data_IF_879896861656
#
_entry.id   IF_879896861656
#
_cell.length_a   1.000
_cell.length_b   1.000
_cell.length_c   1.000
_cell.angle_alpha   90.00
_cell.angle_beta   90.00
_cell.angle_gamma   90.00
#
_symmetry.space_group_name_H-M   'P 1'
#
loop_
_entity.id
_entity.type
_entity.pdbx_description
1 polymer ?
#
# COMPACT_ATOMS: atom_id res chain seq x y z
N UNK A 1 3.71 7.00 11.65
CA UNK A 1 3.78 7.57 10.60
C UNK A 1 2.90 7.54 9.45
N UNK A 2 2.37 8.33 8.88
CA UNK A 2 0.92 8.19 7.95
C UNK A 2 1.77 7.95 6.66
N UNK A 3 1.04 6.89 6.22
CA UNK A 3 1.86 6.78 4.51
C UNK A 3 1.76 7.83 3.90
N UNK A 4 2.47 8.11 2.65
CA UNK A 4 2.06 9.16 1.94
C UNK A 4 3.06 8.41 0.45
N UNK A 5 2.29 9.10 -0.79
CA UNK A 5 2.33 8.37 -1.90
C UNK A 5 3.89 8.29 -2.15
N UNK A 6 4.28 7.29 -3.04
CA UNK A 6 5.86 6.61 -3.15
C UNK A 6 6.58 6.26 -2.15
N UNK A 7 5.72 6.33 -0.87
CA UNK A 7 6.69 5.23 0.28
C UNK A 7 6.59 3.94 0.14
N UNK A 8 7.61 3.19 0.21
CA UNK A 8 8.06 1.94 0.24
C UNK A 8 7.95 0.65 1.43
N UNK A 9 7.10 0.45 1.61
CA UNK A 9 6.43 -0.13 2.70
C UNK A 9 6.80 -1.92 2.58
N UNK A 10 7.18 -2.06 3.48
CA UNK A 10 7.18 -3.91 3.73
C UNK A 10 5.58 -4.35 5.28
N UNK A 11 4.84 -5.17 4.16
CA UNK A 11 3.83 -5.28 4.99
C UNK A 11 4.37 -6.40 5.80
N UNK A 12 3.87 -6.29 7.41
CA UNK A 12 4.35 -7.26 8.40
C UNK A 12 3.03 -8.00 9.13
N UNK A 13 1.91 -7.67 9.07
CA UNK A 13 0.30 -8.15 8.96
C UNK A 13 -1.01 -7.01 7.74
N UNK A 14 -1.68 -8.05 7.62
CA UNK A 14 -2.08 -7.68 6.61
C UNK A 14 -4.05 -7.69 7.15
N UNK A 15 -5.09 -7.30 7.69
CA UNK A 15 -6.26 -7.66 7.69
C UNK A 15 -7.32 -7.85 6.49
N UNK A 16 -7.37 -8.89 5.49
CA UNK A 16 -8.02 -9.53 4.33
C UNK A 16 -9.62 -8.70 4.92
N UNK A 17 -10.16 -8.67 6.11
CA UNK A 17 -11.44 -8.34 6.04
C UNK A 17 -11.79 -6.40 5.64
N UNK A 18 -10.86 -5.87 5.94
CA UNK A 18 -10.17 -4.42 5.89
C UNK A 18 -9.91 -3.98 4.33
N UNK A 19 -9.82 -5.07 3.45
CA UNK A 19 -9.53 -4.52 2.11
C UNK A 19 -11.06 -3.70 1.48
N UNK A 20 -10.52 -2.68 0.85
CA UNK A 20 -11.77 -1.91 0.38
C UNK A 20 -11.70 -2.41 -0.98
N UNK A 21 -10.35 -2.98 -1.92
CA UNK A 21 -10.59 -2.74 -3.54
C UNK A 21 -9.25 -3.54 -3.57
N UNK A 22 -9.99 -4.33 -4.57
CA UNK A 22 -8.49 -5.45 -5.22
C UNK A 22 -8.66 -5.02 -6.85
N UNK A 23 -8.05 -5.10 -7.09
CA UNK A 23 -7.64 -5.24 -8.82
C UNK A 23 -7.79 -6.66 -9.13
N UNK A 24 -9.40 -7.26 -9.81
CA UNK A 24 -9.60 -8.20 -10.64
C UNK A 24 -7.97 -9.17 -11.48
N UNK A 25 -7.03 -8.59 -11.67
CA UNK A 25 -5.98 -8.73 -12.94
C UNK A 25 -4.97 -9.27 -11.15
N UNK A 26 -5.25 -8.99 -10.17
CA UNK A 26 -4.16 -9.59 -9.42
C UNK A 26 -3.86 -11.26 -9.65
N UNK A 27 -2.70 -11.43 -9.14
CA UNK A 27 -1.94 -12.67 -9.52
C UNK A 27 -2.30 -13.68 -7.99
N UNK A 28 -2.53 -13.05 -7.14
CA UNK A 28 -2.55 -13.03 -5.51
C UNK A 28 -2.94 -12.23 -4.57
N UNK A 29 -3.25 -12.60 -3.62
CA UNK A 29 -3.80 -11.71 -2.05
C UNK A 29 -2.30 -11.13 -1.75
N UNK A 30 -2.32 -9.94 -1.14
CA UNK A 30 -1.61 -9.49 -0.30
C UNK A 30 -1.13 -10.48 0.54
N UNK A 31 0.70 -10.43 1.12
CA UNK A 31 0.59 -11.38 2.14
C UNK A 31 1.97 -10.96 3.47
N UNK A 32 1.82 -11.31 4.42
CA UNK A 32 2.91 -10.64 4.95
C UNK A 32 4.39 -11.07 4.66
N UNK A 33 5.37 -10.14 4.67
CA UNK A 33 6.61 -10.28 3.74
C UNK A 33 6.56 -8.99 2.59
N UNK A 34 5.36 -8.79 1.91
CA UNK A 34 5.34 -8.24 0.89
C UNK A 34 6.17 -6.85 1.03
N UNK A 35 6.64 -6.70 -0.21
CA UNK A 35 7.01 -4.80 -0.61
C UNK A 35 6.33 -4.62 -1.69
N UNK A 36 5.72 -3.34 -1.13
CA UNK A 36 4.45 -2.80 -1.77
C UNK A 36 5.29 -1.18 -1.97
N UNK A 37 4.88 -0.80 -2.82
CA UNK A 37 4.72 0.70 -2.99
C UNK A 37 3.37 1.48 -2.81
N UNK A 38 3.34 2.62 -1.92
CA UNK A 38 1.99 3.44 -2.13
C UNK A 38 1.70 4.36 -3.04
N UNK A 39 1.35 3.70 -3.64
CA UNK A 39 0.47 4.24 -5.36
C UNK A 39 -0.42 5.57 -5.24
N UNK A 40 -1.27 5.76 -4.57
CA UNK A 40 -1.95 6.21 -3.96
C UNK A 40 -2.71 6.71 -2.20
N UNK A 41 -2.78 7.95 -1.26
CA UNK A 41 -3.29 8.03 -0.44
C UNK A 41 -4.66 8.80 -0.45
N UNK A 42 -6.05 8.46 -0.11
CA UNK A 42 -6.71 9.12 -0.38
C UNK A 42 -8.13 9.21 1.29
N UNK A 43 -8.05 10.27 1.51
CA UNK A 43 -8.89 10.44 2.74
C UNK A 43 -10.39 10.10 2.63
N UNK A 44 -10.97 9.61 3.22
CA UNK A 44 -12.41 9.26 3.46
C UNK A 44 -13.08 9.36 5.03
N UNK A 45 -14.14 9.33 4.83
CA UNK A 45 -15.44 9.64 6.27
C UNK A 45 -14.99 8.53 7.30
N UNK A 46 -14.15 7.04 6.99
CA UNK A 46 -14.25 6.19 7.47
C UNK A 46 -12.81 6.16 7.99
N UNK A 47 -11.75 7.14 7.25
CA UNK A 47 -10.28 7.09 7.72
C UNK A 47 -9.37 7.00 6.06
N UNK A 48 -8.27 7.08 6.33
CA UNK A 48 -7.07 7.15 5.30
C UNK A 48 -7.31 5.78 5.01
N UNK A 49 -7.33 5.43 3.63
CA UNK A 49 -7.31 4.85 2.33
C UNK A 49 -5.78 5.08 1.72
N UNK A 50 -5.02 3.75 1.58
CA UNK A 50 -4.09 3.37 0.82
C UNK A 50 -4.23 2.41 0.00
N UNK A 51 -3.92 2.71 -1.35
CA UNK A 51 -3.72 1.96 -2.75
C UNK A 51 -2.01 1.97 -2.82
N UNK A 52 -2.05 -0.01 -2.34
CA UNK A 52 -0.74 -0.66 -2.61
C UNK A 52 -0.93 -1.28 -3.73
N UNK A 53 0.97 -1.18 -3.91
CA UNK A 53 1.17 -2.11 -5.53
C UNK A 53 2.48 -2.75 -5.25
N UNK A 54 2.62 -4.04 -5.31
CA UNK A 54 3.06 -5.26 -5.19
C UNK A 54 3.62 -5.48 -6.36
N UNK A 55 5.19 -5.34 -7.42
CA UNK A 55 5.35 -5.58 -8.42
C UNK A 55 6.88 -6.75 -8.10
N UNK A 56 6.62 -7.95 -8.33
CA UNK A 56 8.03 -9.11 -8.48
C UNK A 56 9.76 -8.19 -9.05
N UNK A 57 8.86 -7.39 -10.13
CA UNK A 57 9.87 -6.86 -10.81
C UNK A 57 9.04 -5.42 -11.16
N UNK A 58 9.79 -4.46 -12.48
CA UNK A 58 9.41 -3.16 -12.59
C UNK A 58 8.19 -4.07 -14.02
N UNK A 59 6.77 -3.20 -14.06
CA UNK A 59 5.47 -3.64 -14.54
C UNK A 59 5.13 -5.31 -14.38
N UNK A 60 5.15 -5.98 -13.67
CA UNK A 60 4.93 -7.46 -13.55
C UNK A 60 4.00 -7.29 -12.22
N UNK A 61 3.02 -6.52 -12.10
CA UNK A 61 1.75 -7.09 -11.39
C UNK A 61 1.42 -8.07 -10.42
N UNK A 62 2.07 -8.34 -9.67
CA UNK A 62 1.61 -9.28 -8.42
C UNK A 62 0.52 -9.00 -8.42
N UNK A 63 0.09 -7.99 -7.29
CA UNK A 63 -0.84 -7.72 -6.77
C UNK A 63 -1.33 -5.95 -6.70
N UNK A 64 -2.30 -5.23 -6.78
CA UNK A 64 -3.11 -3.86 -6.31
C UNK A 64 -4.41 -4.03 -5.58
N UNK A 65 -4.26 -3.45 -4.49
CA UNK A 65 -5.52 -3.30 -3.40
C UNK A 65 -5.20 -2.28 -2.71
N UNK A 66 -6.76 -1.65 -2.39
CA UNK A 66 -6.70 -0.50 -1.55
C UNK A 66 -7.20 -0.86 -0.10
N UNK A 67 -6.67 -0.41 1.10
CA UNK A 67 -6.84 -1.25 2.49
C UNK A 67 -7.36 -0.10 3.44
N UNK A 68 -7.90 0.52 4.15
CA UNK A 68 -7.39 1.10 5.12
C UNK A 68 -6.28 1.02 6.44
N UNK A 69 -5.65 1.96 6.22
CA UNK A 69 -4.49 2.04 6.77
C UNK A 69 -4.39 1.56 8.57
N UNK A 70 -5.85 2.06 9.07
CA UNK A 70 -5.90 0.64 10.35
C UNK A 70 -5.59 -0.27 10.11
N UNK A 71 -6.40 -0.98 8.70
CA UNK A 71 -5.58 -2.53 8.68
C UNK A 71 -4.61 -3.42 8.56
N UNK A 72 -3.85 -2.73 8.02
CA UNK A 72 -2.00 -2.90 7.56
C UNK A 72 -1.28 -2.75 8.96
N UNK A 73 -0.43 -3.68 8.93
CA UNK A 73 0.84 -3.17 9.88
C UNK A 73 1.61 -3.56 8.89
N UNK A 74 3.04 -2.61 9.18
CA UNK A 74 3.86 -2.41 7.65
C UNK A 74 4.82 -1.56 8.53
N UNK A 75 6.47 -1.82 8.36
CA UNK A 75 7.48 -1.01 8.00
C UNK A 75 7.71 -0.43 7.11
N UNK A 76 7.95 1.13 6.89
CA UNK A 76 8.48 1.96 6.27
C UNK A 76 9.79 1.32 5.79
N UNK A 77 10.12 1.26 4.37
CA UNK A 77 11.74 1.02 3.95
C UNK A 77 12.54 2.29 3.27
N UNK A 78 11.16 3.11 2.81
CA UNK A 78 11.82 4.26 1.72
C UNK A 78 10.64 5.27 1.91
N UNK A 79 10.72 6.15 2.65
CA UNK A 79 10.10 7.84 2.23
C UNK A 79 10.32 8.43 0.80
N UNK A 80 8.89 8.58 0.56
CA UNK A 80 10.01 9.48 -1.04
C UNK A 80 9.71 10.69 0.01
N UNK A 81 10.91 11.71 -0.34
CA UNK A 81 10.71 13.23 0.16
C UNK A 81 9.36 13.80 -0.08
N UNK A 82 8.61 14.34 0.93
CA UNK A 82 7.92 15.42 0.71
C UNK A 82 8.63 16.58 -0.02
N UNK A 83 8.70 17.05 -0.98
CA UNK A 83 9.41 17.87 -1.72
C UNK A 83 9.19 19.52 -1.00
N UNK A 84 10.53 19.58 -0.46
CA UNK A 84 10.66 21.21 0.09
C UNK A 84 10.07 22.29 -0.67
N UNK A 85 9.20 22.99 -0.62
CA UNK A 85 9.03 23.71 -1.57
C UNK A 85 10.42 24.37 -2.24
N UNK A 86 10.49 25.18 -3.20
CA UNK A 86 11.66 25.78 -3.44
C UNK A 86 11.23 27.47 -3.49
#
# INVERSE_FOLDING_TARGET
>A
MTLSKGDIVKLIDVDQAKVVLSDWLNSREAAPGDIAEVEEISMGEAGCIARLLCESHAGSLEWRASYFEAGLTYEVLRSYPNDVPS
#
